data_IF_613327302702
#
_entry.id   IF_613327302702
#
_cell.length_a   1.000
_cell.length_b   1.000
_cell.length_c   1.000
_cell.angle_alpha   90.00
_cell.angle_beta   90.00
_cell.angle_gamma   90.00
#
_symmetry.space_group_name_H-M   'P 1'
#
loop_
_entity.id
_entity.type
_entity.pdbx_description
1 polymer ?
#
# COMPACT_ATOMS: atom_id res chain seq x y z
N UNK A 1 -3.21 9.30 -23.80
CA UNK A 1 -2.53 7.88 -24.02
C UNK A 1 -3.28 6.81 -23.44
N UNK A 2 -4.06 5.91 -24.12
CA UNK A 2 -4.55 5.19 -23.89
C UNK A 2 -4.35 3.41 -22.61
N UNK A 3 -5.76 3.42 -21.77
CA UNK A 3 -5.38 2.57 -20.98
C UNK A 3 -4.99 1.58 -21.49
N UNK A 4 -5.49 0.55 -23.06
CA UNK A 4 -4.88 -0.04 -23.68
C UNK A 4 -3.61 -0.56 -23.96
N UNK A 5 -2.72 0.92 -23.80
CA UNK A 5 -1.32 0.94 -23.87
C UNK A 5 -0.54 0.45 -22.70
N UNK A 6 -1.15 0.01 -21.27
CA UNK A 6 -0.70 -0.98 -20.35
C UNK A 6 -1.11 -2.01 -20.06
N UNK A 7 -1.45 -2.55 -21.57
CA UNK A 7 -1.84 -3.80 -21.07
C UNK A 7 -0.96 -5.41 -21.61
N UNK A 8 -1.38 -6.39 -20.68
CA UNK A 8 -0.44 -7.43 -21.17
C UNK A 8 -1.27 -8.69 -20.82
N UNK A 9 -0.76 -9.75 -21.38
CA UNK A 9 -1.58 -10.58 -20.99
C UNK A 9 -1.00 -11.82 -20.12
N UNK A 10 -1.52 -11.91 -18.57
CA UNK A 10 -1.56 -12.41 -17.50
C UNK A 10 -2.33 -13.94 -17.35
N UNK A 11 -1.56 -14.76 -17.14
CA UNK A 11 -2.39 -16.37 -16.64
C UNK A 11 -2.61 -16.36 -15.51
N UNK A 12 -4.26 -16.21 -14.93
CA UNK A 12 -4.52 -16.35 -13.55
C UNK A 12 -3.65 -16.98 -12.44
N UNK A 13 -3.36 -18.31 -13.10
CA UNK A 13 -2.04 -19.07 -12.40
C UNK A 13 -1.33 -18.63 -11.73
N UNK A 14 -0.43 -17.74 -12.34
CA UNK A 14 0.12 -16.37 -11.45
C UNK A 14 0.30 -15.83 -10.33
N UNK A 15 -1.06 -15.57 -10.40
CA UNK A 15 -1.36 -14.85 -9.06
C UNK A 15 -1.50 -15.52 -7.55
N UNK A 16 -0.64 -14.73 -6.97
CA UNK A 16 -0.36 -15.55 -6.00
C UNK A 16 -1.50 -15.16 -4.95
N UNK A 17 -1.75 -16.66 -4.65
CA UNK A 17 -3.62 -16.67 -3.49
C UNK A 17 -2.54 -16.83 -1.59
N UNK A 18 -1.41 -17.14 -1.68
CA UNK A 18 -0.81 -17.17 -0.28
C UNK A 18 0.84 -16.58 -0.37
N UNK A 19 1.17 -16.23 0.70
CA UNK A 19 2.63 -15.52 1.19
C UNK A 19 3.44 -17.09 1.05
N UNK A 20 4.73 -16.75 0.85
CA UNK A 20 6.19 -17.09 0.81
C UNK A 20 6.00 -17.56 2.63
N UNK A 21 6.48 -19.15 2.86
CA UNK A 21 6.68 -18.78 4.17
C UNK A 21 7.89 -18.01 5.07
N UNK A 22 9.28 -17.71 4.29
CA UNK A 22 10.03 -16.62 4.00
C UNK A 22 9.88 -15.85 3.20
N UNK A 23 9.52 -14.53 3.64
CA UNK A 23 9.11 -13.11 3.18
C UNK A 23 9.93 -12.97 2.00
N UNK A 24 11.71 -12.79 2.42
CA UNK A 24 12.32 -12.06 1.66
C UNK A 24 12.92 -13.81 1.18
N UNK A 25 12.10 -14.35 1.00
CA UNK A 25 12.84 -15.91 -0.07
C UNK A 25 12.13 -15.46 -1.70
N UNK A 26 11.32 -14.50 -1.77
CA UNK A 26 10.62 -14.64 -2.93
C UNK A 26 11.68 -13.99 -4.04
N UNK A 27 11.26 -13.99 -5.19
CA UNK A 27 12.18 -13.87 -6.32
C UNK A 27 12.30 -12.26 -6.91
N UNK A 28 13.16 -11.59 -7.19
CA UNK A 28 13.34 -10.28 -7.27
C UNK A 28 14.01 -9.90 -8.76
N UNK A 29 12.64 -9.64 -9.88
CA UNK A 29 13.46 -8.76 -10.78
C UNK A 29 13.96 -7.76 -10.84
N UNK A 30 14.98 -7.51 -11.32
CA UNK A 30 16.10 -6.04 -11.23
C UNK A 30 16.06 -5.40 -12.39
N UNK A 31 15.91 -4.53 -12.69
CA UNK A 31 15.83 -3.10 -14.03
C UNK A 31 16.43 -2.33 -13.29
N UNK A 32 18.07 -2.20 -14.79
CA UNK A 32 18.52 -0.97 -14.38
C UNK A 32 18.06 -0.41 -15.90
N UNK A 33 17.81 0.97 -15.49
CA UNK A 33 17.31 1.90 -16.71
C UNK A 33 18.06 2.50 -17.32
N UNK A 34 19.46 2.50 -16.76
CA UNK A 34 20.81 2.87 -18.04
C UNK A 34 21.38 2.06 -18.68
N UNK A 35 21.09 1.08 -18.32
CA UNK A 35 22.12 -0.26 -19.09
C UNK A 35 20.80 -0.97 -19.82
N UNK A 36 19.25 -0.83 -19.68
CA UNK A 36 18.64 -1.61 -19.89
C UNK A 36 18.56 -2.45 -19.68
N UNK A 37 19.26 -3.47 -18.64
CA UNK A 37 19.30 -4.98 -18.55
C UNK A 37 18.27 -5.11 -17.72
N UNK A 38 18.08 -6.40 -17.46
CA UNK A 38 17.15 -7.42 -16.56
C UNK A 38 17.79 -8.74 -15.55
N UNK A 39 18.14 -8.76 -14.27
CA UNK A 39 18.56 -9.61 -13.48
C UNK A 39 17.53 -10.55 -12.80
N UNK A 40 17.95 -11.81 -12.60
CA UNK A 40 16.76 -12.48 -11.62
C UNK A 40 17.55 -13.11 -10.39
N UNK A 41 16.97 -12.15 -9.83
CA UNK A 41 17.46 -12.78 -7.87
C UNK A 41 16.20 -13.22 -7.27
N UNK A 42 16.98 -13.31 -5.73
CA UNK A 42 15.95 -13.42 -4.65
C UNK A 42 15.82 -12.43 -3.74
N UNK A 43 14.69 -11.63 -2.93
CA UNK A 43 14.92 -10.50 -2.61
C UNK A 43 15.78 -10.45 -1.54
N UNK A 44 16.17 -11.53 -0.25
CA UNK A 44 17.21 -10.83 0.48
C UNK A 44 18.57 -10.79 -0.13
N UNK A 45 19.12 -11.13 -1.59
CA UNK A 45 19.79 -10.10 -2.73
C UNK A 45 19.26 -8.90 -2.72
N UNK A 46 18.54 -7.99 -2.06
CA UNK A 46 18.33 -6.64 -2.39
C UNK A 46 19.71 -5.93 -1.67
N UNK A 47 20.26 -6.30 -0.52
CA UNK A 47 21.85 -5.74 -0.33
C UNK A 47 22.61 -5.78 -0.89
N UNK A 48 22.40 -6.42 -2.01
CA UNK A 48 23.62 -5.91 -3.21
C UNK A 48 23.39 -4.84 -4.18
N UNK A 49 22.20 -4.30 -3.89
CA UNK A 49 21.86 -3.45 -4.52
C UNK A 49 21.73 -1.74 -4.12
N UNK A 50 21.56 -2.05 -2.39
CA UNK A 50 21.58 -0.52 -2.15
C UNK A 50 22.98 -0.01 -1.48
N UNK A 51 23.27 0.88 -0.95
CA UNK A 51 24.63 1.27 -0.79
C UNK A 51 24.26 2.16 0.49
N UNK A 52 25.97 2.18 1.24
CA UNK A 52 25.83 3.06 2.48
C UNK A 52 25.67 4.37 2.13
N UNK A 53 24.82 5.02 2.76
CA UNK A 53 24.00 6.76 2.74
C UNK A 53 23.01 6.72 1.68
N UNK A 54 22.56 5.08 1.23
CA UNK A 54 20.78 5.82 0.62
C UNK A 54 19.97 5.43 1.78
N UNK A 55 18.75 5.46 1.16
CA UNK A 55 17.61 5.85 2.44
C UNK A 55 16.66 4.91 1.81
N UNK A 56 15.87 3.52 2.36
CA UNK A 56 15.05 2.84 2.03
C UNK A 56 13.46 4.07 2.80
N UNK A 57 12.58 4.34 2.09
CA UNK A 57 11.83 4.98 2.43
C UNK A 57 10.28 3.80 2.14
N UNK A 58 9.92 3.48 3.82
CA UNK A 58 8.98 2.50 3.61
C UNK A 58 7.41 3.20 4.54
N UNK A 59 6.53 2.60 4.01
CA UNK A 59 5.13 3.06 4.33
C UNK A 59 4.70 1.88 5.69
N UNK A 60 4.54 2.60 6.82
CA UNK A 60 4.32 1.99 8.10
C UNK A 60 3.32 2.03 8.27
N UNK A 61 2.22 1.96 7.36
CA UNK A 61 0.64 1.80 7.92
C UNK A 61 0.16 0.45 8.11
N UNK A 62 -0.87 0.47 9.40
CA UNK A 62 -1.37 -0.62 9.58
C UNK A 62 -2.47 -1.35 9.18
N UNK A 63 -2.89 -2.27 8.53
CA UNK A 63 -4.14 -2.82 8.13
C UNK A 63 -4.99 -2.97 9.65
N UNK A 64 -6.24 -2.45 9.13
CA UNK A 64 -7.05 -3.09 9.97
C UNK A 64 -8.20 -4.21 9.51
N UNK A 65 -8.80 -4.91 10.65
CA UNK A 65 -9.48 -6.21 10.02
C UNK A 65 -10.79 -5.36 9.28
N UNK A 66 -10.80 -4.68 8.63
CA UNK A 66 -12.21 -4.01 8.18
C UNK A 66 -12.87 -4.45 7.61
N UNK A 67 -13.14 -5.72 7.20
CA UNK A 67 -14.30 -6.59 7.00
C UNK A 67 -15.42 -7.31 8.11
N UNK A 68 -16.69 -7.21 7.63
CA UNK A 68 -17.22 -7.77 8.72
C UNK A 68 -18.56 -7.83 8.24
N UNK A 69 -18.72 -9.02 8.53
CA UNK A 69 -20.27 -9.70 8.25
C UNK A 69 -21.66 -9.29 9.18
N UNK A 70 -22.80 -9.32 8.36
CA UNK A 70 -24.02 -9.36 9.86
C UNK A 70 -25.07 -10.05 8.47
N UNK A 71 -26.42 -9.53 9.51
CA UNK A 71 -27.74 -10.04 8.67
C UNK A 71 -28.64 -8.56 8.87
N UNK A 72 -29.33 -8.40 7.71
CA UNK A 72 -30.25 -7.67 8.12
C UNK A 72 -31.04 -7.32 8.79
N UNK A 73 -31.54 -6.48 9.72
CA UNK A 73 -32.37 -6.97 10.57
C UNK A 73 -34.04 -6.95 9.52
N UNK A 74 -35.05 -7.69 10.17
CA UNK A 74 -35.92 -7.59 9.86
C UNK A 74 -36.65 -8.92 8.36
N UNK A 75 -35.07 -8.94 7.82
CA UNK A 75 -35.40 -10.26 6.68
C UNK A 75 -34.27 -11.12 6.65
N UNK A 76 -33.49 -10.71 7.89
CA UNK A 76 -32.13 -12.13 7.73
C UNK A 76 -31.45 -12.44 6.41
N UNK A 77 -31.05 -11.19 5.84
CA UNK A 77 -30.33 -10.96 4.66
C UNK A 77 -28.86 -11.31 4.79
N UNK A 78 -27.85 -11.51 4.14
CA UNK A 78 -26.81 -11.31 4.81
C UNK A 78 -26.03 -10.47 3.98
N UNK A 79 -25.20 -9.69 4.51
CA UNK A 79 -24.74 -8.23 4.33
C UNK A 79 -23.09 -8.39 4.86
N UNK A 80 -21.95 -8.14 3.98
CA UNK A 80 -20.88 -7.82 3.91
C UNK A 80 -20.74 -6.15 3.90
N UNK A 81 -19.73 -5.82 5.40
CA UNK A 81 -19.49 -4.18 5.16
C UNK A 81 -17.97 -4.14 5.37
N UNK A 82 -17.36 -3.55 4.46
CA UNK A 82 -16.09 -3.00 4.31
C UNK A 82 -15.69 -1.61 4.46
N UNK A 83 -15.18 -1.40 5.90
CA UNK A 83 -15.03 0.39 6.38
C UNK A 83 -13.69 0.74 5.39
N UNK A 84 -14.12 1.77 5.02
CA UNK A 84 -13.41 2.65 4.24
C UNK A 84 -12.20 3.47 5.05
N UNK A 85 -13.11 4.60 5.27
CA UNK A 85 -12.59 5.95 6.14
C UNK A 85 -13.42 6.10 7.37
N UNK A 86 -13.00 6.50 8.26
CA UNK A 86 -13.72 6.77 9.52
C UNK A 86 -13.78 8.55 8.82
N UNK A 87 -15.25 9.30 8.93
CA UNK A 87 -15.93 10.31 8.85
C UNK A 87 -15.93 11.31 9.80
N UNK A 88 -16.42 10.92 10.88
CA UNK A 88 -16.95 11.76 12.31
C UNK A 88 -17.42 10.77 13.00
N UNK A 89 -16.69 10.45 14.39
CA UNK A 89 -17.50 10.05 15.32
C UNK A 89 -17.34 8.23 15.45
N UNK A 90 -18.21 7.40 15.26
CA UNK A 90 -18.86 6.27 14.92
C UNK A 90 -19.66 5.79 13.37
N UNK A 91 -19.20 7.35 13.04
CA UNK A 91 -19.71 7.01 11.29
C UNK A 91 -18.47 7.22 10.46
N UNK A 92 -18.34 5.64 9.30
CA UNK A 92 -17.47 5.11 8.39
C UNK A 92 -18.16 5.54 7.11
N UNK A 93 -17.44 5.36 6.04
CA UNK A 93 -17.65 5.66 4.39
C UNK A 93 -17.75 4.07 4.55
N UNK A 94 -18.26 3.57 4.03
CA UNK A 94 -18.37 1.90 3.97
C UNK A 94 -18.86 1.11 2.18
N UNK A 95 -17.82 0.27 2.17
CA UNK A 95 -18.79 -0.50 0.79
C UNK A 95 -19.73 -1.74 1.64
N UNK A 96 -20.61 -1.59 0.53
CA UNK A 96 -21.59 -2.80 1.12
C UNK A 96 -22.19 -3.65 0.32
N UNK A 97 -22.53 -5.32 0.34
CA UNK A 97 -22.45 -6.32 -0.50
C UNK A 97 -23.81 -7.15 0.49
N UNK A 98 -24.87 -7.26 -0.43
CA UNK A 98 -25.20 -6.63 -1.93
C UNK A 98 -25.94 -5.03 -1.80
N UNK A 99 -25.20 -4.17 -2.61
CA UNK A 99 -25.40 -2.99 -2.35
C UNK A 99 -27.03 -2.71 -2.27
N UNK A 100 -28.08 -3.39 -3.51
CA UNK A 100 -28.76 -3.20 -3.61
C UNK A 100 -30.18 -3.49 -2.91
N UNK A 101 -29.62 -4.49 -1.59
CA UNK A 101 -30.62 -5.08 -0.64
C UNK A 101 -30.56 -4.23 0.69
N UNK A 102 -29.66 -3.40 0.82
CA UNK A 102 -29.23 -2.05 1.73
C UNK A 102 -30.32 -0.49 1.28
N UNK A 103 -30.76 0.40 2.11
CA UNK A 103 -31.33 1.36 2.14
C UNK A 103 -31.14 2.68 3.39
N UNK A 104 -31.22 3.43 3.13
CA UNK A 104 -31.66 4.24 4.04
C UNK A 104 -32.58 4.13 4.85
N UNK A 105 -31.77 4.14 6.65
CA UNK A 105 -32.80 3.59 7.61
C UNK A 105 -32.57 2.19 8.31
N UNK A 106 -31.83 1.27 7.06
CA UNK A 106 -31.69 0.03 7.42
C UNK A 106 -30.44 -0.48 8.73
N UNK A 107 -30.93 -1.54 9.37
CA UNK A 107 -29.61 -2.00 10.53
C UNK A 107 -29.78 -3.29 10.12
N UNK A 108 -28.02 -3.16 10.25
CA UNK A 108 -27.72 -4.57 10.01
C UNK A 108 -26.67 -5.08 11.76
N UNK A 109 -27.21 -6.33 11.87
CA UNK A 109 -26.50 -7.04 13.16
C UNK A 109 -25.79 -7.65 12.65
N UNK A 110 -24.44 -7.34 13.04
CA UNK A 110 -23.13 -7.69 13.35
C UNK A 110 -23.02 -8.74 13.53
N UNK A 111 -22.30 -9.43 13.33
CA UNK A 111 -21.73 -11.18 13.94
C UNK A 111 -20.26 -11.31 13.31
N UNK A 112 -19.75 -12.54 14.52
CA UNK A 112 -18.30 -13.08 13.99
C UNK A 112 -18.40 -13.89 12.80
N UNK A 113 -17.39 -14.25 12.42
CA UNK A 113 -16.64 -15.34 11.25
C UNK A 113 -17.95 -16.45 11.18
N UNK A 114 -18.86 -16.51 10.23
CA UNK A 114 -19.53 -17.82 9.50
C UNK A 114 -18.87 -18.63 9.99
N UNK A 115 -17.93 -18.66 8.91
CA UNK A 115 -16.83 -19.92 8.43
C UNK A 115 -16.08 -20.20 9.87
N UNK A 116 -15.96 -19.51 11.04
CA UNK A 116 -15.54 -19.98 12.59
C UNK A 116 -16.33 -21.17 12.79
N UNK A 117 -17.44 -20.94 12.82
CA UNK A 117 -18.61 -22.23 13.40
C UNK A 117 -18.37 -23.69 12.75
N UNK A 118 -17.27 -24.30 13.63
CA UNK A 118 -17.73 -26.06 13.29
C UNK A 118 -19.05 -26.14 13.16
N UNK A 119 -18.43 -27.26 11.86
CA UNK A 119 -19.33 -27.85 11.36
C UNK A 119 -20.66 -28.61 11.44
N UNK A 120 -21.75 -28.28 11.64
CA UNK A 120 -22.97 -28.56 12.86
C UNK A 120 -23.24 -27.84 14.44
N UNK A 121 -23.04 -27.07 14.37
CA UNK A 121 -22.92 -26.08 15.47
C UNK A 121 -23.85 -24.72 14.74
N UNK A 122 -25.46 -24.53 15.05
CA UNK A 122 -26.18 -23.42 14.41
C UNK A 122 -25.29 -22.02 15.14
N UNK A 123 -25.30 -20.98 13.55
CA UNK A 123 -24.77 -19.97 13.56
C UNK A 123 -25.25 -19.18 15.23
N UNK A 124 -24.47 -18.74 15.33
CA UNK A 124 -25.01 -17.85 16.75
C UNK A 124 -25.77 -17.26 16.32
N UNK A 125 -26.74 -16.79 16.95
CA UNK A 125 -27.86 -15.81 17.10
C UNK A 125 -27.54 -14.36 16.60
N UNK A 126 -27.76 -14.05 15.18
CA UNK A 126 -26.95 -13.03 14.77
C UNK A 126 -27.13 -11.59 15.66
N UNK A 127 -26.53 -10.90 15.74
CA UNK A 127 -27.01 -9.75 16.88
C UNK A 127 -25.91 -9.54 18.18
N UNK A 128 -25.29 -11.19 18.43
CA UNK A 128 -24.16 -10.15 19.61
C UNK A 128 -23.25 -10.86 19.70
N UNK A 129 -22.24 -9.94 20.23
CA UNK A 129 -20.76 -10.70 20.32
C UNK A 129 -20.73 -10.81 21.87
N UNK A 130 -19.77 -12.11 22.16
CA UNK A 130 -20.18 -12.34 23.77
C UNK A 130 -18.58 -11.18 23.85
N UNK A 131 -18.25 -10.92 24.56
CA UNK A 131 -16.90 -10.09 25.54
C UNK A 131 -17.18 -10.44 26.55
N UNK A 132 -15.99 -11.29 27.07
CA UNK A 132 -16.15 -11.21 28.66
C UNK A 132 -17.01 -11.86 29.19
N UNK A 133 -17.94 -12.95 28.52
CA UNK A 133 -19.32 -13.15 29.08
C UNK A 133 -20.57 -12.60 29.20
N UNK A 134 -20.31 -11.15 28.47
CA UNK A 134 -21.46 -10.40 28.15
C UNK A 134 -22.18 -10.39 27.09
N UNK A 135 -23.10 -10.52 26.80
CA UNK A 135 -23.86 -10.50 25.22
C UNK A 135 -23.94 -8.75 25.06
N UNK A 136 -23.22 -8.24 24.29
CA UNK A 136 -23.09 -7.18 23.85
C UNK A 136 -23.29 -6.78 21.98
N UNK A 137 -24.75 -5.43 22.08
CA UNK A 137 -24.88 -5.66 20.26
C UNK A 137 -23.91 -4.74 19.55
N UNK A 138 -23.44 -5.39 18.83
CA UNK A 138 -22.77 -4.48 17.71
C UNK A 138 -23.97 -4.33 16.34
N UNK A 139 -24.24 -3.06 16.53
CA UNK A 139 -25.01 -2.63 14.86
C UNK A 139 -24.16 -1.95 13.86
N UNK A 140 -24.97 -1.73 12.37
CA UNK A 140 -24.61 -0.86 11.69
C UNK A 140 -25.76 0.23 11.32
N UNK A 141 -25.53 1.15 11.43
CA UNK A 141 -26.68 1.96 10.67
C UNK A 141 -26.93 3.04 9.43
N UNK A 142 -27.51 2.02 8.56
CA UNK A 142 -27.53 2.67 7.43
C UNK A 142 -28.06 4.04 7.16
N UNK A 143 -27.01 5.27 6.74
CA UNK A 143 -27.32 6.44 6.85
C UNK A 143 -27.45 6.89 5.16
N UNK A 144 -27.41 6.48 4.40
CA UNK A 144 -27.12 7.02 3.12
C UNK A 144 -26.49 6.59 2.50
N UNK A 145 -26.33 7.15 1.18
CA UNK A 145 -25.65 7.25 0.08
C UNK A 145 -24.25 8.13 0.30
N UNK A 146 -22.94 7.87 0.77
CA UNK A 146 -21.73 8.37 0.90
C UNK A 146 -21.80 9.53 -0.32
N UNK A 147 -21.03 8.31 -1.59
CA UNK A 147 -20.31 8.35 -2.88
C UNK A 147 -21.22 7.70 -3.69
N UNK A 148 -21.84 7.85 -4.71
CA UNK A 148 -22.59 7.38 -5.62
C UNK A 148 -21.76 6.81 -6.71
N UNK A 149 -20.96 7.16 -7.29
CA UNK A 149 -19.86 7.05 -7.66
C UNK A 149 -19.00 5.57 -7.51
N UNK A 150 -18.62 5.51 -6.30
CA UNK A 150 -18.18 4.93 -5.61
C UNK A 150 -18.78 3.79 -5.29
N UNK A 151 -20.06 3.64 -4.86
CA UNK A 151 -21.17 2.83 -4.47
C UNK A 151 -20.90 2.72 -3.10
N UNK A 152 -20.38 3.54 -2.57
CA UNK A 152 -20.19 3.88 -0.59
C UNK A 152 -21.43 4.16 0.01
N UNK A 153 -21.65 3.98 1.20
CA UNK A 153 -22.87 4.23 2.38
C UNK A 153 -22.01 4.54 3.42
N UNK A 154 -23.17 6.14 3.91
CA UNK A 154 -22.47 6.18 5.46
C UNK A 154 -22.70 5.26 6.09
N UNK A 155 -21.98 4.86 7.21
CA UNK A 155 -22.39 4.23 7.83
C UNK A 155 -22.24 4.18 9.65
N UNK A 156 -23.43 4.72 10.41
CA UNK A 156 -23.18 5.11 11.89
C UNK A 156 -23.09 3.45 12.89
N UNK A 157 -22.10 3.04 13.57
CA UNK A 157 -21.98 1.69 14.58
C UNK A 157 -22.47 2.07 15.74
N UNK A 158 -23.36 1.32 16.27
CA UNK A 158 -24.12 1.25 17.77
C UNK A 158 -23.12 0.23 18.27
N UNK A 159 -22.31 0.42 19.26
CA UNK A 159 -21.67 -0.69 20.03
C UNK A 159 -21.53 0.01 21.56
N UNK A 160 -21.01 -0.92 22.44
CA UNK A 160 -20.38 -0.59 23.73
C UNK A 160 -18.90 -0.91 24.06
N UNK A 161 -18.41 -0.15 24.76
CA UNK A 161 -17.36 -0.27 24.15
C UNK A 161 -16.33 0.44 23.58
N UNK A 162 -15.01 0.06 23.26
CA UNK A 162 -13.86 0.53 21.68
C UNK A 162 -13.96 0.11 20.74
N UNK A 163 -14.56 0.81 19.77
CA UNK A 163 -14.66 0.41 18.52
C UNK A 163 -13.71 -0.08 18.29
N UNK A 164 -12.29 -0.23 17.92
CA UNK A 164 -11.37 -0.95 17.43
C UNK A 164 -10.93 -2.19 18.39
N UNK A 165 -11.45 -2.83 19.78
CA UNK A 165 -11.32 -3.92 20.14
C UNK A 165 -12.68 -4.52 19.42
N UNK A 166 -13.76 -4.11 19.50
CA UNK A 166 -15.15 -4.57 18.84
C UNK A 166 -14.88 -5.25 17.27
N UNK A 167 -13.95 -4.50 16.46
CA UNK A 167 -13.40 -4.47 15.12
C UNK A 167 -12.83 -5.82 15.20
N UNK A 168 -11.77 -5.94 16.38
CA UNK A 168 -10.85 -7.00 16.39
C UNK A 168 -11.56 -8.66 16.78
N UNK A 169 -12.64 -8.18 17.22
CA UNK A 169 -13.72 -9.53 18.00
C UNK A 169 -13.80 -10.43 16.79
N UNK A 170 -14.49 -9.15 16.13
CA UNK A 170 -15.60 -9.68 14.41
C UNK A 170 -15.48 -9.88 12.96
N UNK A 171 -14.37 -8.89 13.12
CA UNK A 171 -13.81 -8.41 12.01
C UNK A 171 -12.72 -9.45 11.23
N UNK A 172 -12.81 -9.03 9.84
CA UNK A 172 -11.87 -10.13 9.20
C UNK A 172 -10.53 -9.47 8.17
N UNK A 173 -9.14 -9.65 8.28
CA UNK A 173 -8.53 -9.02 7.43
C UNK A 173 -9.20 -8.72 5.63
N UNK A 174 -8.97 -7.49 5.06
CA UNK A 174 -9.48 -7.03 4.13
C UNK A 174 -8.46 -7.36 3.07
N UNK A 175 -8.62 -8.91 2.86
CA UNK A 175 -7.91 -9.09 1.68
C UNK A 175 -8.02 -8.45 0.52
N UNK A 176 -7.61 -8.56 -0.89
CA UNK A 176 -7.61 -7.96 -2.23
C UNK A 176 -8.59 -8.91 -2.61
N UNK A 177 -9.43 -8.55 -3.85
CA UNK A 177 -10.45 -9.38 -4.52
C UNK A 177 -10.03 -10.59 -5.30
N UNK A 178 -8.63 -10.41 -5.89
CA UNK A 178 -7.33 -10.94 -6.61
C UNK A 178 -7.54 -12.35 -6.34
N UNK A 179 -7.51 -12.63 -4.28
CA UNK A 179 -7.27 -13.44 -3.83
C UNK A 179 -8.71 -14.06 -3.40
N UNK A 180 -8.64 -14.96 -3.98
CA UNK A 180 -9.62 -16.04 -4.02
C UNK A 180 -10.13 -16.71 -2.69
N UNK A 181 -9.21 -17.02 -1.84
CA UNK A 181 -9.77 -17.58 -0.76
C UNK A 181 -10.50 -16.42 0.61
N UNK A 182 -11.02 -17.36 0.92
CA UNK A 182 -11.39 -16.78 3.01
C UNK A 182 -10.10 -16.09 3.32
N UNK A 183 -10.25 -15.28 4.20
CA UNK A 183 -9.29 -14.32 4.89
C UNK A 183 -9.33 -15.76 6.30
N UNK A 184 -7.72 -16.30 6.31
CA UNK A 184 -7.59 -17.06 7.80
C UNK A 184 -6.83 -16.01 8.63
N UNK A 185 -6.77 -16.46 10.23
CA UNK A 185 -6.56 -15.82 11.21
C UNK A 185 -4.79 -15.50 11.28
N UNK A 186 -4.38 -16.64 10.47
CA UNK A 186 -2.71 -16.43 9.71
C UNK A 186 -2.41 -14.44 9.16
N UNK A 187 -3.68 -14.58 8.36
CA UNK A 187 -3.54 -13.28 7.65
C UNK A 187 -3.63 -12.08 8.05
N UNK A 188 -3.72 -12.04 9.58
CA UNK A 188 -3.99 -11.29 10.85
C UNK A 188 -1.94 -10.43 11.05
N UNK A 189 -1.04 -11.21 10.85
CA UNK A 189 0.12 -11.21 10.50
C UNK A 189 0.80 -11.15 9.23
N UNK A 190 0.60 -11.97 8.33
CA UNK A 190 1.42 -11.90 6.71
C UNK A 190 0.57 -10.76 6.06
N UNK A 191 -0.50 -10.53 6.25
CA UNK A 191 -0.79 -9.28 5.33
C UNK A 191 -0.63 -7.85 6.22
N UNK A 192 0.78 -8.01 7.11
CA UNK A 192 1.20 -6.71 7.56
C UNK A 192 2.51 -6.98 7.06
N UNK A 193 3.51 -5.43 7.14
CA UNK A 193 4.77 -5.13 7.22
C UNK A 193 5.39 -5.88 8.56
N UNK A 194 6.48 -6.27 8.69
CA UNK A 194 7.41 -6.26 10.29
C UNK A 194 7.68 -4.66 10.44
N UNK A 195 7.20 -3.58 10.24
CA UNK A 195 7.32 -2.52 10.73
C UNK A 195 5.98 -1.69 10.65
N UNK A 196 5.04 -1.96 10.14
CA UNK A 196 3.63 -1.59 10.75
C UNK A 196 3.12 -0.52 11.82
N UNK A 197 2.42 -0.02 11.77
CA UNK A 197 2.31 1.07 13.42
C UNK A 197 1.39 1.56 13.53
N UNK A 198 0.87 2.53 12.62
CA UNK A 198 -0.18 3.59 12.30
C UNK A 198 -1.71 2.59 11.44
N UNK A 199 -2.37 2.35 12.27
CA UNK A 199 -3.30 2.20 11.94
C UNK A 199 -4.36 2.85 11.44
N UNK A 200 -5.15 2.50 10.11
CA UNK A 200 -6.37 3.07 9.43
C UNK A 200 -6.00 2.43 7.86
N UNK A 201 -5.49 1.68 7.07
CA UNK A 201 -4.97 1.19 6.22
C UNK A 201 -6.09 0.01 5.89
N UNK A 202 -7.03 0.25 5.22
CA UNK A 202 -7.54 -0.88 4.35
C UNK A 202 -6.98 -1.81 3.40
N UNK A 203 -6.00 -1.79 2.90
CA UNK A 203 -5.06 -2.52 2.68
C UNK A 203 -3.58 -2.50 3.05
N UNK A 204 -2.57 -3.24 2.78
CA UNK A 204 -1.14 -3.36 2.79
C UNK A 204 -0.48 -2.55 2.22
N UNK A 205 0.67 -2.39 2.88
CA UNK A 205 1.68 -1.49 1.25
C UNK A 205 2.71 -2.76 1.23
N UNK A 206 2.03 -3.87 -0.06
CA UNK A 206 2.28 -4.65 -0.17
C UNK A 206 4.07 -5.41 -0.68
N UNK A 207 4.37 -4.08 -1.11
CA UNK A 207 6.05 -4.22 -1.83
C UNK A 207 7.12 -4.21 -0.09
N UNK A 208 6.28 -3.70 1.15
CA UNK A 208 7.05 -4.05 2.72
C UNK A 208 6.75 -5.59 2.87
N UNK A 209 6.08 -6.19 2.15
CA UNK A 209 5.68 -7.76 2.71
C UNK A 209 6.90 -8.69 2.65
N UNK A 210 8.09 -7.87 1.60
CA UNK A 210 9.47 -8.84 1.72
C UNK A 210 10.28 -8.67 2.28
N UNK A 211 10.05 -7.48 3.22
CA UNK A 211 11.22 -7.45 4.51
C UNK A 211 11.01 -8.02 5.65
N UNK A 212 12.25 -8.38 5.82
CA UNK A 212 12.15 -9.39 7.87
C UNK A 212 13.08 -8.39 8.36
N UNK A 213 12.44 -8.06 9.48
CA UNK A 213 13.33 -7.57 10.72
C UNK A 213 14.84 -7.43 10.01
N UNK A 214 15.24 -8.94 10.03
CA UNK A 214 16.63 -9.00 10.14
C UNK A 214 17.29 -8.52 8.65
N UNK A 215 16.60 -8.21 7.71
CA UNK A 215 17.02 -7.85 6.18
C UNK A 215 17.55 -6.26 6.72
N UNK A 216 16.23 -5.74 7.20
CA UNK A 216 16.47 -4.27 7.23
C UNK A 216 17.28 -3.81 8.42
N UNK A 217 17.64 -5.02 9.17
CA UNK A 217 18.72 -4.51 10.29
C UNK A 217 20.23 -4.78 9.46
N UNK A 218 20.41 -5.35 8.96
CA UNK A 218 21.57 -5.69 7.68
C UNK A 218 21.75 -4.50 7.01
N UNK A 219 20.11 -4.29 6.49
CA UNK A 219 20.52 -2.97 5.47
C UNK A 219 21.02 -1.32 6.27
N UNK A 220 20.38 -1.65 8.01
CA UNK A 220 20.96 -0.47 8.48
C UNK A 220 22.79 -0.46 8.89
N UNK A 221 22.96 -1.62 9.34
CA UNK A 221 24.51 -1.95 9.61
C UNK A 221 25.26 -1.58 8.52
N UNK A 222 24.63 -1.99 7.25
CA UNK A 222 25.50 -1.61 6.14
C UNK A 222 25.72 -0.01 6.00
N UNK A 223 24.73 0.84 6.54
CA UNK A 223 25.08 2.36 6.62
C UNK A 223 23.60 2.81 5.37
N UNK A 224 22.74 2.16 5.21
CA UNK A 224 21.69 2.65 4.56
C UNK A 224 20.47 3.05 5.57
N UNK A 225 20.04 4.09 5.44
CA UNK A 225 19.38 4.92 6.37
C UNK A 225 18.03 4.26 5.90
N UNK A 226 16.47 4.25 7.09
CA UNK A 226 15.56 3.67 7.10
C UNK A 226 14.88 4.83 7.49
N UNK A 227 13.53 5.60 6.78
CA UNK A 227 12.71 6.36 6.35
C UNK A 227 11.22 5.61 6.83
N UNK A 228 10.47 6.39 7.24
CA UNK A 228 9.08 6.46 7.37
C UNK A 228 7.96 6.95 6.64
N UNK A 229 7.18 6.53 6.04
CA UNK A 229 5.90 7.90 5.50
C UNK A 229 4.81 6.65 5.94
N UNK A 230 3.58 7.28 6.23
CA UNK A 230 2.52 7.09 6.38
C UNK A 230 1.46 7.66 4.90
N UNK A 231 1.05 6.15 4.50
CA UNK A 231 -0.45 6.28 3.90
C UNK A 231 -1.12 5.49 3.67
N UNK A 232 -2.72 5.57 4.22
CA UNK A 232 -3.96 4.95 4.59
C UNK A 232 -4.33 4.42 3.18
N UNK A 233 -3.98 3.07 2.63
CA UNK A 233 -4.54 2.72 1.47
C UNK A 233 -5.73 2.59 1.67
N UNK A 234 -6.59 2.89 0.73
CA UNK A 234 -7.85 2.72 0.49
C UNK A 234 -8.34 1.80 -0.89
N UNK A 235 -9.49 1.51 -0.57
CA UNK A 235 -9.85 0.59 -2.15
C UNK A 235 -9.87 1.18 -3.17
N UNK A 236 -9.69 2.47 -3.21
CA UNK A 236 -9.22 2.82 -4.73
C UNK A 236 -8.40 2.33 -5.62
N UNK A 237 -7.36 1.74 -5.29
CA UNK A 237 -6.04 0.95 -5.58
C UNK A 237 -6.69 -0.53 -6.07
N UNK A 238 -7.40 -1.25 -5.75
CA UNK A 238 -7.63 -2.59 -6.47
C UNK A 238 -9.24 -1.95 -7.29
N UNK A 239 -9.79 -0.88 -7.83
CA UNK A 239 -10.40 -0.68 -8.53
C UNK A 239 -9.78 -0.97 -9.90
N UNK A 240 -10.70 -1.15 -11.01
CA UNK A 240 -10.52 -1.39 -12.61
C UNK A 240 -10.17 0.12 -12.74
N UNK A 241 -9.12 0.97 -14.05
CA UNK A 241 -9.75 1.90 -14.55
C UNK A 241 -10.76 1.43 -15.50
N UNK A 242 -11.73 2.45 -15.44
CA UNK A 242 -13.08 2.97 -16.21
C UNK A 242 -13.04 3.46 -17.29
N UNK A 243 -12.45 4.23 -17.66
CA UNK A 243 -12.09 5.35 -18.51
C UNK A 243 -11.40 4.55 -20.19
N UNK A 244 -10.99 5.09 -20.80
CA UNK A 244 -10.16 4.74 -22.50
C UNK A 244 -9.23 5.41 -22.33
N UNK A 245 -9.12 6.44 -21.85
CA UNK A 245 -7.33 7.54 -21.96
C UNK A 245 -7.35 7.48 -20.37
N UNK A 246 -6.11 8.03 -20.59
CA UNK A 246 -4.89 8.12 -18.66
C UNK A 246 -5.97 9.38 -18.62
N UNK A 247 -5.37 10.28 -19.10
CA UNK A 247 -5.88 11.74 -18.65
C UNK A 247 -7.18 12.02 -17.99
N UNK A 248 -7.71 11.23 -18.55
CA UNK A 248 -9.39 11.12 -17.86
C UNK A 248 -9.67 10.53 -16.88
N UNK A 249 -8.89 9.42 -16.04
CA UNK A 249 -8.77 8.78 -14.67
C UNK A 249 -8.41 9.59 -13.68
N UNK A 250 -9.95 9.65 -12.42
CA UNK A 250 -9.34 10.68 -11.88
C UNK A 250 -9.02 9.55 -10.29
N UNK A 251 -7.69 10.06 -9.72
CA UNK A 251 -7.57 9.27 -8.22
C UNK A 251 -8.29 9.15 -7.51
N UNK A 252 -8.44 8.39 -6.02
CA UNK A 252 -8.81 8.37 -4.92
C UNK A 252 -7.69 9.49 -4.30
N UNK A 253 -8.33 10.06 -3.26
CA UNK A 253 -7.59 11.00 -2.51
C UNK A 253 -7.24 9.75 -1.26
N UNK A 254 -6.26 9.72 -0.72
CA UNK A 254 -5.57 8.64 0.50
C UNK A 254 -4.64 9.93 1.16
N UNK A 255 -5.31 9.63 2.60
CA UNK A 255 -5.01 10.30 3.55
C UNK A 255 -2.91 10.41 4.00
N UNK A 256 -2.23 11.14 4.04
CA UNK A 256 -0.69 10.51 3.88
C UNK A 256 -0.18 11.57 4.60
N UNK A 257 1.23 11.08 5.19
CA UNK A 257 1.96 12.00 6.26
C UNK A 257 3.28 11.43 5.85
N UNK A 258 4.16 12.63 6.39
CA UNK A 258 5.92 12.11 6.88
C UNK A 258 6.04 13.22 8.06
N UNK A 259 6.92 12.24 9.31
CA UNK A 259 6.54 13.56 10.21
C UNK A 259 8.07 13.69 10.30
N UNK A 260 8.54 14.87 11.45
CA UNK A 260 9.90 15.87 11.48
C UNK A 260 11.05 14.95 11.13
N UNK A 261 10.85 13.91 12.31
CA UNK A 261 12.17 13.29 12.03
C UNK A 261 12.53 12.09 10.94
N UNK A 262 11.31 11.54 10.27
CA UNK A 262 11.53 11.26 8.83
C UNK A 262 11.74 11.91 7.86
N UNK A 263 11.35 13.41 7.78
CA UNK A 263 11.64 14.39 6.88
C UNK A 263 13.06 14.37 7.08
N UNK A 264 13.23 14.98 8.37
CA UNK A 264 15.18 15.17 8.15
C UNK A 264 15.82 13.86 7.77
N UNK A 265 15.91 12.89 8.08
CA UNK A 265 16.56 11.77 7.43
C UNK A 265 16.34 11.78 5.90
N UNK A 266 15.17 11.34 5.08
CA UNK A 266 14.90 11.66 4.18
C UNK A 266 15.96 12.85 3.15
N UNK A 267 15.54 14.48 3.44
CA UNK A 267 16.41 15.51 3.13
C UNK A 267 18.03 15.40 3.42
N UNK A 268 18.63 14.73 4.93
CA UNK A 268 19.79 15.00 5.11
C UNK A 268 20.55 13.54 3.64
N UNK A 269 19.89 12.75 3.24
CA UNK A 269 19.78 11.63 2.78
C UNK A 269 20.07 12.60 0.78
N UNK A 270 19.22 12.83 0.83
CA UNK A 270 19.44 14.26 -0.40
C UNK A 270 20.38 14.64 -0.43
N UNK A 271 21.03 15.56 0.63
CA UNK A 271 22.05 16.52 0.99
C UNK A 271 23.35 16.12 0.62
N UNK A 272 23.42 14.87 1.38
CA UNK A 272 24.92 13.94 1.38
C UNK A 272 24.90 13.25 -0.35
N UNK A 273 23.98 13.33 -0.77
CA UNK A 273 24.23 12.44 -2.05
C UNK A 273 23.46 11.09 -2.53
N UNK A 274 22.93 10.84 -1.29
CA UNK A 274 22.25 9.55 -1.26
C UNK A 274 21.34 9.37 -1.90
N UNK A 275 21.07 7.93 -2.71
CA UNK A 275 19.55 7.64 -3.52
C UNK A 275 18.24 7.30 -2.29
N UNK A 276 17.46 8.10 -2.93
CA UNK A 276 15.66 7.69 -2.01
C UNK A 276 15.26 6.34 -2.90
N UNK A 277 15.46 5.22 -1.98
CA UNK A 277 14.66 3.69 -2.83
C UNK A 277 13.28 3.84 -2.09
N UNK A 278 12.04 4.12 -2.89
CA UNK A 278 10.37 3.79 -2.42
C UNK A 278 10.72 2.31 -2.27
N UNK A 279 9.90 1.77 -0.87
CA UNK A 279 9.14 0.72 -1.09
C UNK A 279 7.44 0.84 -1.14
N UNK A 280 7.30 0.34 -2.45
CA UNK A 280 5.90 0.32 -2.92
C UNK A 280 5.64 1.91 -3.76
N UNK A 281 4.11 1.88 -4.03
CA UNK A 281 3.63 2.89 -4.86
C UNK A 281 3.20 4.23 -3.98
N UNK A 282 3.06 3.15 -2.71
CA UNK A 282 2.21 4.56 -1.63
C UNK A 282 3.45 5.08 -1.31
N UNK A 283 4.54 4.82 -0.76
CA UNK A 283 5.64 5.46 -0.17
C UNK A 283 6.05 6.56 -1.30
N UNK A 284 6.06 6.08 -3.20
CA UNK A 284 6.46 7.06 -4.07
C UNK A 284 5.04 8.01 -3.77
N UNK A 285 3.86 7.92 -3.69
CA UNK A 285 2.85 8.94 -4.03
C UNK A 285 3.48 9.73 -2.58
N UNK A 286 3.35 9.39 -1.39
CA UNK A 286 3.66 10.20 -0.14
C UNK A 286 4.81 10.62 -1.02
N UNK A 287 5.72 10.63 -0.94
CA UNK A 287 7.48 11.28 -1.06
C UNK A 287 6.94 12.43 -2.31
N UNK A 288 6.76 12.14 -3.34
CA UNK A 288 6.23 12.84 -4.71
C UNK A 288 5.16 14.13 -4.31
N UNK A 289 3.91 13.56 -3.56
CA UNK A 289 3.37 14.32 -3.01
C UNK A 289 3.24 15.36 -2.05
N UNK A 290 4.34 15.26 -0.77
CA UNK A 290 5.34 16.06 -0.03
C UNK A 290 6.36 17.02 -0.51
N UNK A 291 6.77 16.72 -1.68
CA UNK A 291 7.80 17.17 -2.18
C UNK A 291 7.69 18.99 -2.49
N UNK A 292 8.44 19.48 -2.32
CA UNK A 292 8.36 21.25 -2.46
C UNK A 292 9.57 21.63 -2.50
N UNK A 293 9.86 23.00 -2.84
CA UNK A 293 11.07 23.70 -3.11
C UNK A 293 11.57 24.03 -1.24
N UNK A 294 12.84 24.08 -1.31
CA UNK A 294 13.37 24.72 -0.02
C UNK A 294 13.12 25.82 -0.22
N UNK A 295 13.11 26.41 1.35
CA UNK A 295 12.76 27.76 1.53
C UNK A 295 13.64 28.82 0.92
N UNK A 296 14.99 27.91 1.09
CA UNK A 296 16.50 29.19 1.43
C UNK A 296 17.51 28.06 0.16
N UNK A 297 18.14 29.24 -1.05
CA UNK A 297 19.27 27.82 -1.02
C UNK A 297 20.08 27.43 -0.27
N UNK A 298 20.42 26.00 -0.61
CA UNK A 298 21.21 25.55 0.88
C UNK A 298 22.87 25.85 0.37
N UNK A 299 23.33 26.65 0.95
CA UNK A 299 24.93 26.51 0.90
C UNK A 299 25.35 25.36 1.49
N UNK A 300 25.77 24.67 0.29
CA UNK A 300 27.01 23.36 0.96
C UNK A 300 28.01 23.71 2.12
N UNK A 301 27.95 23.58 3.47
CA UNK A 301 29.51 23.67 4.22
C UNK A 301 30.12 23.03 4.01
N UNK A 302 31.14 23.40 3.21
CA UNK A 302 32.23 22.81 3.47
C UNK A 302 32.79 22.43 4.44
N UNK A 303 32.92 21.55 5.29
CA UNK A 303 33.56 20.64 6.07
C UNK A 303 35.44 21.01 5.58
N UNK A 304 35.40 22.21 7.12
CA UNK A 304 36.48 22.64 7.29
C UNK A 304 37.72 21.74 7.49
N UNK A 305 38.65 21.28 6.75
CA UNK A 305 39.65 20.62 6.68
C UNK A 305 40.41 19.53 5.36
N UNK A 306 39.91 20.06 3.96
CA UNK A 306 40.37 19.02 3.38
C UNK A 306 40.87 19.77 2.48
N UNK A 307 41.82 20.46 1.39
CA UNK A 307 42.21 21.01 0.99
C UNK A 307 43.14 19.73 -0.06
N UNK A 308 42.62 19.43 -0.84
CA UNK A 308 43.29 18.64 -1.78
C UNK A 308 42.62 18.68 -3.69
N UNK A 309 43.52 19.47 -4.21
CA UNK A 309 43.29 19.41 -6.05
C UNK A 309 43.15 17.96 -5.67
N UNK A 310 41.47 17.73 -6.69
CA UNK A 310 41.37 16.66 -6.72
C UNK A 310 39.67 16.76 -7.33
N UNK A 311 39.61 16.73 -8.93
CA UNK A 311 38.14 16.91 -9.27
C UNK A 311 37.49 15.77 -8.47
N UNK A 312 36.34 16.29 -7.74
CA UNK A 312 35.62 15.38 -7.01
C UNK A 312 34.56 14.95 -7.92
N UNK A 313 34.57 13.51 -8.82
CA UNK A 313 33.52 13.29 -9.40
C UNK A 313 32.02 13.86 -8.77
N UNK A 314 31.24 13.94 -10.24
CA UNK A 314 29.82 14.44 -9.36
C UNK A 314 29.20 13.16 -8.52
N UNK A 315 28.74 13.59 -7.59
CA UNK A 315 28.16 12.68 -6.65
C UNK A 315 26.91 12.02 -7.88
N UNK A 316 27.04 10.72 -7.82
CA UNK A 316 26.40 10.26 -9.25
C UNK A 316 24.57 10.25 -8.50
N UNK A 317 24.19 10.57 -7.96
CA UNK A 317 22.53 10.81 -7.79
C UNK A 317 22.80 12.03 -6.54
N UNK A 318 20.82 12.36 -6.52
CA UNK A 318 20.92 13.65 -5.73
C UNK A 318 21.36 14.43 -5.45
N UNK A 319 22.88 15.22 -5.39
CA UNK A 319 23.48 16.69 -5.36
C UNK A 319 22.70 17.60 -5.95
N UNK A 320 21.88 16.99 -7.05
CA UNK A 320 21.50 18.54 -7.68
C UNK A 320 19.93 18.46 -7.52
N UNK A 321 19.08 17.89 -6.49
CA UNK A 321 17.72 17.90 -6.38
C UNK A 321 17.42 19.12 -5.44
N UNK A 322 16.75 19.24 -6.54
CA UNK A 322 16.46 21.19 -5.85
C UNK A 322 15.10 21.49 -4.76
N UNK A 323 14.38 19.85 -4.66
CA UNK A 323 13.08 19.28 -3.78
C UNK A 323 13.48 18.80 -2.42
N UNK A 324 12.79 18.80 -1.80
CA UNK A 324 13.18 18.88 -0.20
C UNK A 324 11.16 17.86 0.35
N UNK A 325 11.10 17.00 1.23
CA UNK A 325 10.33 16.88 1.29
C UNK A 325 9.48 17.61 2.76
N UNK A 326 8.66 17.63 2.62
CA UNK A 326 8.04 18.43 4.30
C UNK A 326 7.50 17.67 5.21
N UNK A 327 7.94 17.83 6.28
CA UNK A 327 6.85 17.27 7.69
C UNK A 327 5.28 17.85 7.19
N UNK A 328 4.47 16.94 7.90
CA UNK A 328 3.03 17.23 8.31
C UNK A 328 2.07 15.89 7.87
N UNK A 329 0.89 16.25 7.40
CA UNK A 329 -0.24 15.71 6.81
C UNK A 329 -1.11 16.35 5.61
N UNK A 330 -0.85 15.54 4.85
CA UNK A 330 -2.07 15.84 3.41
C UNK A 330 -3.01 14.84 3.09
N UNK A 331 -3.57 15.19 2.03
CA UNK A 331 -4.30 14.12 1.60
C UNK A 331 -4.08 14.26 0.06
N UNK A 332 -3.48 13.21 -0.82
CA UNK A 332 -2.77 12.83 -1.77
C UNK A 332 -3.70 12.71 -3.42
N UNK A 333 -4.20 13.24 -4.21
CA UNK A 333 -5.12 12.65 -5.31
C UNK A 333 -3.79 12.46 -6.75
N UNK A 334 -2.54 11.95 -6.17
CA UNK A 334 -1.90 12.34 -7.43
C UNK A 334 -1.31 11.16 -8.49
N UNK A 335 -1.26 11.48 -9.41
CA UNK A 335 -1.63 10.36 -10.21
C UNK A 335 0.45 10.27 -11.19
N UNK A 336 0.61 9.11 -10.91
CA UNK A 336 1.36 9.44 -11.78
C UNK A 336 1.70 8.49 -13.06
N UNK A 337 2.16 8.75 -14.31
CA UNK A 337 2.01 7.87 -15.22
C UNK A 337 3.12 8.99 -16.50
N UNK A 338 3.21 7.82 -17.61
CA UNK A 338 4.32 8.38 -18.33
C UNK A 338 4.12 9.91 -18.90
N UNK A 339 5.24 10.58 -18.17
CA UNK A 339 5.51 12.23 -18.47
C UNK A 339 5.61 12.81 -17.16
N UNK A 340 5.79 11.90 -16.06
CA UNK A 340 5.84 12.68 -14.90
C UNK A 340 7.12 12.82 -14.52
N UNK A 341 7.80 14.09 -14.16
CA UNK A 341 9.10 14.29 -13.25
C UNK A 341 9.26 13.99 -11.92
N UNK A 342 10.00 12.85 -11.98
CA UNK A 342 9.96 12.27 -10.54
C UNK A 342 10.88 13.57 -9.52
N UNK A 343 10.29 14.15 -8.23
CA UNK A 343 11.33 15.03 -7.69
C UNK A 343 11.96 14.29 -6.67
N UNK A 344 11.79 13.45 -6.14
CA UNK A 344 12.30 12.86 -4.90
C UNK A 344 13.02 11.58 -4.76
N UNK A 345 11.94 10.16 -5.72
CA UNK A 345 12.09 9.30 -5.98
C UNK A 345 13.02 8.90 -6.99
N UNK A 346 14.24 7.98 -6.87
CA UNK A 346 15.77 7.28 -7.53
C UNK A 346 15.34 6.12 -7.57
N UNK A 347 15.22 5.28 -7.34
CA UNK A 347 14.84 3.74 -7.38
C UNK A 347 13.53 3.60 -6.69
N UNK A 348 12.90 2.35 -6.83
CA UNK A 348 11.49 1.74 -6.57
C UNK A 348 11.36 0.15 -6.36
N UNK A 349 11.11 -0.48 -5.03
CA UNK A 349 11.03 -1.56 -4.69
C UNK A 349 9.64 -1.78 -5.16
N UNK A 350 8.57 -2.39 -5.92
CA UNK A 350 7.28 -3.36 -5.75
C UNK A 350 7.36 -4.40 -6.24
N UNK A 351 5.81 -4.52 -6.11
CA UNK A 351 5.25 -5.72 -6.53
C UNK A 351 5.18 -5.91 -8.55
N UNK A 352 4.64 -6.83 -8.74
CA UNK A 352 4.37 -7.56 -10.13
C UNK A 352 2.92 -6.62 -10.29
N UNK A 353 2.38 -5.66 -10.88
CA UNK A 353 0.98 -4.85 -11.00
C UNK A 353 0.08 -5.79 -12.54
N UNK A 354 -1.29 -5.33 -12.01
CA UNK A 354 -2.51 -5.96 -13.29
C UNK A 354 -2.41 -4.80 -14.24
N UNK A 355 -2.72 -5.42 -15.41
CA UNK A 355 -2.80 -5.17 -16.79
C UNK A 355 -3.51 -4.15 -16.67
N UNK A 356 -3.71 -2.62 -17.32
CA UNK A 356 -4.27 -1.31 -17.29
C UNK A 356 -4.43 -0.56 -15.99
N UNK A 357 -3.62 -0.93 -14.81
CA UNK A 357 -3.88 -0.50 -13.63
C UNK A 357 -3.05 0.91 -13.79
N UNK A 358 -3.65 1.84 -12.28
CA UNK A 358 -2.71 2.87 -12.44
C UNK A 358 -1.40 2.92 -11.21
N UNK A 359 -1.33 1.31 -11.16
CA UNK A 359 0.03 1.07 -10.36
C UNK A 359 1.20 0.60 -11.76
N UNK A 360 0.88 -0.01 -12.92
CA UNK A 360 1.32 -0.04 -13.78
C UNK A 360 1.74 0.95 -14.38
N UNK A 361 0.82 2.14 -14.41
CA UNK A 361 1.39 3.66 -15.41
C UNK A 361 2.14 4.03 -14.26
N UNK A 362 2.46 4.39 -12.71
CA UNK A 362 3.71 4.80 -12.12
C UNK A 362 5.02 3.64 -12.01
N UNK A 363 5.05 2.65 -12.18
CA UNK A 363 6.30 1.80 -12.70
C UNK A 363 6.53 2.22 -14.32
N UNK A 364 5.55 2.28 -15.44
CA UNK A 364 6.02 2.93 -16.85
C UNK A 364 6.57 4.20 -16.51
N UNK A 365 6.34 5.16 -16.00
CA UNK A 365 7.32 6.76 -15.69
C UNK A 365 8.29 6.59 -15.02
N UNK A 366 8.09 5.53 -14.15
CA UNK A 366 9.75 5.97 -13.72
C UNK A 366 10.80 5.12 -14.33
N UNK A 367 10.63 4.37 -15.00
CA UNK A 367 11.32 3.50 -16.06
C UNK A 367 11.09 4.30 -17.59
N UNK A 368 10.08 3.27 -18.37
CA UNK A 368 10.02 3.50 -19.92
C UNK A 368 9.15 2.16 -19.91
N UNK A 369 7.68 2.71 -20.16
CA UNK A 369 6.30 2.08 -20.68
C UNK A 369 6.35 0.78 -21.36
N UNK A 370 7.69 0.73 -22.74
CA UNK A 370 7.74 -0.49 -23.25
C UNK A 370 9.05 -1.63 -22.63
N UNK A 371 10.10 -0.88 -22.29
CA UNK A 371 11.00 -1.52 -21.54
C UNK A 371 10.07 -2.06 -19.99
N UNK A 372 8.67 -1.32 -19.20
CA UNK A 372 8.06 -2.19 -18.17
C UNK A 372 7.07 -3.55 -18.88
N UNK A 373 6.80 -3.17 -20.13
CA UNK A 373 6.00 -4.34 -20.60
C UNK A 373 6.69 -5.48 -21.59
N UNK A 374 7.92 -5.34 -21.28
CA UNK A 374 8.92 -6.31 -21.93
C UNK A 374 9.30 -7.17 -20.39
N UNK A 375 9.62 -6.32 -19.76
CA UNK A 375 9.89 -6.96 -17.95
C UNK A 375 9.13 -7.71 -17.31
N UNK A 376 7.40 -7.37 -17.84
CA UNK A 376 6.31 -8.45 -17.30
C UNK A 376 5.93 -9.45 -18.11
N UNK A 377 6.04 -9.32 -19.77
CA UNK A 377 6.42 -10.20 -20.34
C UNK A 377 7.39 -11.42 -20.23
N UNK A 378 8.70 -11.27 -19.79
CA UNK A 378 9.77 -11.79 -19.62
C UNK A 378 9.41 -12.50 -18.02
N UNK A 379 8.65 -11.37 -16.87
CA UNK A 379 7.99 -12.03 -15.77
C UNK A 379 7.14 -13.27 -15.70
N UNK A 380 6.66 -13.32 -16.96
CA UNK A 380 5.14 -14.36 -16.92
C UNK A 380 5.73 -15.18 -17.52
N UNK A 381 6.44 -15.23 -19.11
CA UNK A 381 7.53 -16.36 -19.03
C UNK A 381 8.03 -17.04 -18.35
N UNK A 382 9.03 -16.72 -17.10
CA UNK A 382 9.71 -16.98 -16.63
C UNK A 382 8.83 -17.29 -14.94
N UNK A 383 7.54 -17.33 -15.23
CA UNK A 383 6.76 -17.75 -14.17
C UNK A 383 6.53 -17.26 -12.93
N UNK A 384 7.02 -15.89 -12.65
CA UNK A 384 6.88 -14.91 -11.60
C UNK A 384 5.93 -15.29 -10.88
N UNK A 385 5.57 -14.90 -9.41
CA UNK A 385 3.95 -14.40 -8.83
C UNK A 385 4.06 -13.42 -9.00
N UNK A 386 2.60 -13.08 -9.12
CA UNK A 386 2.30 -11.42 -9.19
C UNK A 386 1.28 -11.16 -7.98
N UNK A 387 1.09 -9.66 -8.13
CA UNK A 387 0.54 -9.07 -6.78
C UNK A 387 0.86 -9.19 -5.42
N UNK A 388 0.29 -8.91 -4.29
CA UNK A 388 0.29 -9.29 -3.00
C UNK A 388 1.43 -9.83 -2.48
N UNK A 389 1.02 -11.35 -2.66
CA UNK A 389 1.88 -12.33 -2.10
C UNK A 389 2.51 -12.80 -3.35
N UNK A 390 3.31 -12.66 -3.96
CA UNK A 390 3.64 -12.50 -5.52
C UNK A 390 5.30 -12.12 -5.34
N UNK A 391 6.09 -11.87 -6.12
CA UNK A 391 7.63 -11.36 -6.53
C UNK A 391 7.65 -9.89 -6.39
N UNK A 392 8.92 -9.77 -6.43
CA UNK A 392 9.67 -8.22 -6.55
C UNK A 392 10.08 -8.19 -7.45
N UNK A 393 9.73 -6.89 -7.80
CA UNK A 393 10.66 -5.84 -8.34
C UNK A 393 11.32 -4.44 -8.29
N UNK A 394 12.62 -4.71 -8.55
CA UNK A 394 13.82 -2.99 -8.26
C UNK A 394 14.01 -2.20 -9.50
N UNK A 395 13.16 -1.49 -9.66
CA UNK A 395 13.61 -0.59 -10.96
C UNK A 395 14.82 1.05 -10.17
N UNK A 396 16.31 0.49 -10.87
CA UNK A 396 16.92 1.34 -10.76
C UNK A 396 17.77 2.31 -11.44
#
# INVERSE_FOLDING_TARGET
MKITDFDYTLPEELIAQTPMEQRDGCRLMVLNRSEKTVEHRHFYDILDYVNPGDCLVLNDSRVIPARMYGLKEGTGAHIELLLIKRVEGDRWECLVRPGKRLHEGDTVILAGRTDTVPAGTEAPECGYTLVNGIEQPFKAHILGVHDADNATRLVEFEYDGIFMERLEEIGSMPLPPYISRPAEDSDKEMYQTVYSRIEGSVAAPTAGLHFTKELLKKAGEKGVRIAYVTLHVGIGTFRPVKVDTVEEHKMHFEECSIDEANAEIINRTIEEGGRLISVGTTSTRTLESMAGMPMQPFVLKKKDGDAADGESEPAKYGANKMFRVRAGHTSTGIFIYPGYEFKIVDALITNFHLPKSTLLMLVSALYDREEILKAYNIAVEEKYRFFSYGDAMLIQ
#
